data_IF_919575436488
#
_entry.id   IF_919575436488
#
_cell.length_a   1.000
_cell.length_b   1.000
_cell.length_c   1.000
_cell.angle_alpha   90.00
_cell.angle_beta   90.00
_cell.angle_gamma   90.00
#
_symmetry.space_group_name_H-M   'P 1'
#
loop_
_entity.id
_entity.type
_entity.pdbx_description
1 polymer ?
#
# COMPACT_ATOMS: atom_id res chain seq x y z
N UNK A 1 32.74 -2.46 10.49
CA UNK A 1 31.31 -1.68 9.61
C UNK A 1 30.54 -2.51 9.05
N UNK A 2 28.90 -2.98 9.40
CA UNK A 2 28.29 -3.60 8.79
C UNK A 2 28.45 -3.43 7.21
N UNK A 3 28.79 -3.88 6.35
CA UNK A 3 28.68 -3.43 4.66
C UNK A 3 26.83 -3.68 4.58
N UNK A 4 26.51 -2.35 4.15
CA UNK A 4 24.99 -2.50 3.59
C UNK A 4 25.02 -3.51 2.64
N UNK A 5 23.83 -4.61 2.90
CA UNK A 5 23.92 -5.49 2.14
C UNK A 5 22.36 -5.02 0.83
N UNK A 6 22.91 -5.39 -0.18
CA UNK A 6 22.17 -4.88 -2.08
C UNK A 6 21.38 -6.10 -2.18
N UNK A 7 20.21 -5.95 -2.45
CA UNK A 7 19.57 -6.99 -2.91
C UNK A 7 18.53 -6.77 -4.23
N UNK A 8 18.94 -7.73 -5.11
CA UNK A 8 18.32 -7.59 -6.56
C UNK A 8 17.06 -8.03 -6.20
N UNK A 9 16.01 -7.58 -6.69
CA UNK A 9 14.22 -8.24 -6.82
C UNK A 9 13.57 -8.26 -8.00
N UNK A 10 12.49 -9.09 -8.34
CA UNK A 10 11.86 -8.68 -9.22
C UNK A 10 10.33 -9.07 -9.24
N UNK A 11 9.27 -8.45 -9.90
CA UNK A 11 8.28 -8.53 -9.62
C UNK A 11 7.30 -8.26 -10.98
N UNK A 12 6.12 -8.63 -11.17
CA UNK A 12 5.16 -8.02 -12.25
C UNK A 12 4.47 -6.38 -11.93
N UNK A 13 4.61 -6.67 -10.68
CA UNK A 13 3.94 -4.86 -10.24
C UNK A 13 4.51 -4.87 -8.77
N UNK A 14 5.27 -3.10 -8.72
CA UNK A 14 5.48 -2.69 -7.71
C UNK A 14 4.89 -1.57 -7.20
N UNK A 15 4.66 -1.96 -6.02
CA UNK A 15 3.49 -1.19 -5.66
C UNK A 15 3.99 -0.05 -4.51
N UNK A 16 4.37 1.10 -4.67
CA UNK A 16 5.55 2.35 -3.66
C UNK A 16 3.98 2.89 -2.64
N UNK A 17 4.29 2.37 -1.27
CA UNK A 17 3.31 2.75 -0.48
C UNK A 17 2.45 2.06 -0.34
N UNK A 18 2.25 1.83 1.28
CA UNK A 18 0.93 1.00 1.49
C UNK A 18 -0.05 1.44 2.39
N UNK A 19 -0.71 2.68 1.64
CA UNK A 19 -1.64 3.13 2.44
C UNK A 19 -2.90 3.07 2.11
N UNK A 20 -4.17 4.11 2.15
CA UNK A 20 -5.12 3.42 1.52
C UNK A 20 -5.67 2.96 0.47
N UNK A 21 -4.61 3.99 -0.59
CA UNK A 21 -4.96 3.57 -2.38
C UNK A 21 -3.90 2.46 -2.61
N UNK A 22 -2.52 2.57 -1.94
CA UNK A 22 -1.65 1.23 -2.35
C UNK A 22 -1.78 -0.43 -1.45
N UNK A 23 -2.87 -0.11 -0.13
CA UNK A 23 -3.07 -1.71 -0.25
C UNK A 23 -3.87 -2.57 -0.84
N UNK A 24 -5.68 -1.66 -1.92
CA UNK A 24 -6.34 -2.16 -2.35
C UNK A 24 -5.88 -2.25 -3.42
N UNK A 25 -4.85 -1.42 -4.50
CA UNK A 25 -3.77 -2.01 -5.31
C UNK A 25 -3.00 -3.06 -5.12
N UNK A 26 -2.52 -3.36 -4.71
CA UNK A 26 -1.37 -4.33 -4.64
C UNK A 26 -2.59 -5.80 -4.10
N UNK A 27 -3.58 -5.69 -3.59
CA UNK A 27 -4.45 -7.01 -3.09
C UNK A 27 -5.00 -7.28 -4.71
N UNK A 28 -5.53 -5.86 -5.56
CA UNK A 28 -6.30 -6.49 -6.41
C UNK A 28 -5.05 -7.14 -7.74
N UNK A 29 -4.18 -6.88 -7.79
CA UNK A 29 -3.12 -7.12 -8.81
C UNK A 29 -2.58 -8.87 -7.89
N UNK A 30 -2.73 -8.91 -7.23
CA UNK A 30 -1.63 -10.38 -6.76
C UNK A 30 -2.84 -11.54 -6.75
N UNK A 31 -4.41 -10.67 -6.61
CA UNK A 31 -5.66 -12.03 -6.25
C UNK A 31 -6.17 -11.72 -8.57
N UNK A 32 -5.41 -10.75 -9.36
CA UNK A 32 -5.41 -10.80 -10.85
C UNK A 32 -4.18 -11.93 -10.93
N UNK A 33 -3.45 -12.82 -10.16
CA UNK A 33 -2.30 -13.42 -10.96
C UNK A 33 -0.96 -12.75 -11.04
N UNK A 34 -0.72 -11.44 -10.83
CA UNK A 34 0.44 -10.76 -10.77
C UNK A 34 1.24 -11.33 -9.59
N UNK A 35 2.65 -11.25 -9.51
CA UNK A 35 4.03 -11.10 -8.73
C UNK A 35 3.81 -9.23 -7.78
N UNK A 36 3.08 -9.50 -6.99
CA UNK A 36 3.54 -8.03 -6.50
C UNK A 36 4.36 -7.95 -4.93
N UNK A 37 5.09 -6.84 -5.34
CA UNK A 37 6.16 -6.35 -4.17
C UNK A 37 5.50 -5.12 -3.56
N UNK A 38 4.81 -5.05 -2.19
CA UNK A 38 4.55 -3.69 -1.84
C UNK A 38 5.51 -3.04 -0.57
N UNK A 39 5.84 -2.10 -1.19
CA UNK A 39 6.54 -1.36 0.10
C UNK A 39 6.02 -0.07 0.79
N UNK A 40 6.23 -0.45 1.71
CA UNK A 40 5.72 0.70 2.62
C UNK A 40 6.93 0.81 3.86
N UNK A 41 6.84 2.67 3.87
CA UNK A 41 7.95 3.14 4.72
C UNK A 41 7.58 3.13 6.44
N UNK A 42 6.51 2.16 7.04
CA UNK A 42 6.46 2.26 7.91
C UNK A 42 6.17 0.74 8.48
N UNK A 43 6.19 0.88 9.71
CA UNK A 43 5.70 -0.22 10.14
C UNK A 43 4.36 -1.05 10.32
N UNK A 44 3.50 -0.40 9.93
CA UNK A 44 1.93 -0.70 9.81
C UNK A 44 1.33 0.02 8.45
N UNK A 45 0.71 -0.80 8.27
CA UNK A 45 -0.24 -0.39 6.30
C UNK A 45 -1.43 0.46 6.99
N UNK A 46 -2.18 0.88 5.95
CA UNK A 46 -2.69 1.89 6.47
C UNK A 46 -2.79 3.50 5.93
N UNK A 47 -1.81 3.85 6.12
CA UNK A 47 -1.19 5.19 5.82
C UNK A 47 -1.50 6.43 6.99
N UNK A 48 -2.25 7.23 6.44
CA UNK A 48 -3.39 8.27 7.65
C UNK A 48 -4.41 7.16 7.91
N UNK A 49 -5.10 6.37 7.74
CA UNK A 49 -6.29 5.22 8.49
C UNK A 49 -5.40 4.26 9.62
N UNK A 50 -4.41 4.34 9.40
CA UNK A 50 -3.32 3.21 10.15
C UNK A 50 -3.21 4.16 11.77
N UNK A 51 -2.94 3.39 12.41
CA UNK A 51 -2.99 3.69 14.44
C UNK A 51 -1.84 4.93 14.41
N UNK A 52 -1.19 5.32 13.39
CA UNK A 52 -0.07 6.46 13.49
C UNK A 52 -0.85 7.98 13.02
N UNK A 53 -1.95 7.75 12.48
CA UNK A 53 -2.61 9.25 12.16
C UNK A 53 -3.99 9.07 12.96
N UNK A 54 -4.32 7.69 12.61
CA UNK A 54 -6.06 7.28 12.61
C UNK A 54 -7.07 8.20 12.18
N UNK A 55 -6.75 8.56 11.10
CA UNK A 55 -7.83 9.49 9.62
C UNK A 55 -8.62 7.92 9.40
N UNK A 56 -10.26 8.17 9.58
CA UNK A 56 -10.84 7.20 9.26
C UNK A 56 -11.01 7.04 7.65
N UNK A 57 -11.41 5.94 6.61
CA UNK A 57 -11.68 5.97 5.08
C UNK A 57 -13.04 6.61 5.20
N UNK A 58 -12.97 7.86 4.78
CA UNK A 58 -14.02 8.06 4.28
C UNK A 58 -14.40 8.66 2.35
N UNK A 59 -16.02 8.40 2.03
CA UNK A 59 -16.22 8.40 0.53
C UNK A 59 -17.00 8.15 0.17
N UNK A 60 -17.78 8.43 -0.99
CA UNK A 60 -18.96 7.74 -1.03
C UNK A 60 -20.04 7.68 -0.18
N UNK A 61 -20.59 8.66 0.56
CA UNK A 61 -21.29 8.39 1.43
C UNK A 61 -22.51 9.36 1.33
N UNK A 62 -22.40 10.32 0.40
CA UNK A 62 -23.32 11.45 0.29
C UNK A 62 -22.70 12.40 1.55
N UNK A 63 -22.31 12.68 2.06
CA UNK A 63 -22.00 13.31 3.70
C UNK A 63 -22.20 14.94 2.98
N UNK A 64 -21.55 15.55 1.67
CA UNK A 64 -21.56 16.75 1.30
C UNK A 64 -23.30 17.36 0.90
N UNK A 65 -23.79 16.42 1.00
CA UNK A 65 -25.38 17.06 0.83
C UNK A 65 -26.13 17.08 2.07
N UNK A 66 -26.20 18.46 2.37
CA UNK A 66 -26.67 18.97 3.53
C UNK A 66 -28.56 18.79 3.29
N UNK A 67 -29.02 17.78 4.04
CA UNK A 67 -30.92 17.55 4.16
C UNK A 67 -31.30 17.22 3.69
N UNK A 68 -30.23 15.97 2.53
CA UNK A 68 -31.34 15.14 1.97
C UNK A 68 -30.88 13.58 2.93
N UNK A 69 -31.66 12.91 2.80
CA UNK A 69 -31.79 11.20 3.13
C UNK A 69 -30.46 10.86 2.92
N UNK A 70 -29.77 10.68 3.48
CA UNK A 70 -28.52 9.43 3.02
C UNK A 70 -28.92 8.28 2.43
N UNK A 71 -28.54 8.30 0.88
CA UNK A 71 -29.18 7.26 0.32
C UNK A 71 -28.71 6.08 0.65
N UNK A 72 -29.50 4.87 0.81
CA UNK A 72 -28.59 3.69 1.67
C UNK A 72 -27.84 2.84 0.44
N UNK A 73 -27.94 3.54 -0.90
CA UNK A 73 -26.85 2.76 -2.18
C UNK A 73 -25.78 3.31 -2.26
N UNK A 74 -25.38 4.47 -1.16
CA UNK A 74 -23.91 4.97 -1.88
C UNK A 74 -23.00 4.40 -1.25
N UNK A 75 -22.54 3.17 -0.97
CA UNK A 75 -21.81 2.53 -0.35
C UNK A 75 -20.43 2.21 -1.35
N UNK A 76 -19.31 2.34 -1.55
CA UNK A 76 -18.72 1.39 -2.21
C UNK A 76 -18.12 0.39 -1.92
N UNK A 77 -18.03 -0.73 -3.04
CA UNK A 77 -17.95 -2.17 -3.12
C UNK A 77 -16.20 -2.73 -3.36
N UNK A 78 -16.35 -3.39 -3.85
CA UNK A 78 -14.77 -4.53 -4.07
C UNK A 78 -14.07 -4.12 -2.70
N UNK A 79 -12.97 -4.04 -2.83
CA UNK A 79 -11.59 -4.05 -1.77
C UNK A 79 -11.92 -3.36 -0.64
N UNK A 80 -12.31 -2.18 -1.09
CA UNK A 80 -12.83 -1.25 0.53
C UNK A 80 -13.91 -1.69 0.54
N UNK A 81 -14.86 -2.40 0.27
CA UNK A 81 -16.02 -2.73 1.42
C UNK A 81 -15.44 -4.09 2.02
N UNK A 82 -14.75 -4.89 1.64
CA UNK A 82 -14.07 -6.04 1.92
C UNK A 82 -13.84 -5.70 3.28
N UNK A 83 -12.09 -4.64 2.80
CA UNK A 83 -11.58 -4.18 4.28
C UNK A 83 -13.05 -4.01 5.59
N UNK A 84 -13.68 -2.73 5.20
CA UNK A 84 -15.00 -2.59 6.03
C UNK A 84 -15.35 -3.50 6.51
N UNK A 85 -16.08 -4.42 5.78
CA UNK A 85 -16.73 -5.16 6.46
C UNK A 85 -15.66 -6.36 7.05
N UNK A 86 -14.48 -6.73 6.95
CA UNK A 86 -13.99 -7.55 7.84
C UNK A 86 -13.83 -6.36 9.17
N UNK A 87 -13.18 -5.25 8.88
CA UNK A 87 -13.36 -4.38 10.48
C UNK A 87 -14.56 -4.37 11.18
N UNK A 88 -15.75 -4.25 10.49
CA UNK A 88 -16.87 -4.48 11.47
C UNK A 88 -16.56 -5.35 12.23
N UNK A 89 -16.32 -6.75 11.65
CA UNK A 89 -16.85 -7.94 12.21
C UNK A 89 -15.97 -8.61 13.40
N UNK A 90 -14.32 -8.11 12.80
CA UNK A 90 -13.17 -8.36 13.74
C UNK A 90 -12.85 -7.11 14.94
N UNK A 91 -13.23 -6.44 14.34
CA UNK A 91 -13.01 -4.62 15.12
C UNK A 91 -14.13 -3.86 15.59
N UNK A 92 -14.91 -4.63 17.08
CA UNK A 92 -16.14 -4.42 17.51
C UNK A 92 -15.83 -3.52 18.65
N UNK A 93 -14.70 -2.99 18.98
CA UNK A 93 -14.22 -1.66 19.67
C UNK A 93 -13.31 -0.53 18.70
N UNK A 94 -13.38 -0.49 17.72
CA UNK A 94 -13.24 0.57 16.45
C UNK A 94 -11.34 1.17 16.92
N UNK A 95 -10.37 -0.02 17.24
CA UNK A 95 -9.43 0.13 17.30
C UNK A 95 -8.30 0.27 16.15
N UNK A 96 -7.74 1.25 16.25
CA UNK A 96 -6.91 1.64 15.07
C UNK A 96 -5.94 0.74 15.03
N UNK A 97 -5.17 0.15 16.25
CA UNK A 97 -4.40 -1.21 15.67
C UNK A 97 -4.71 -2.67 15.31
N UNK A 98 -6.07 -2.60 15.41
CA UNK A 98 -6.80 -3.57 14.56
C UNK A 98 -6.90 -3.80 13.57
N UNK A 99 -7.40 -2.57 12.78
CA UNK A 99 -7.47 -2.25 11.46
C UNK A 99 -6.52 -2.24 10.99
N UNK A 100 -4.79 -2.24 11.40
CA UNK A 100 -3.34 -2.44 10.88
C UNK A 100 -3.37 -3.65 11.08
N UNK A 101 -3.96 -4.22 11.80
CA UNK A 101 -3.53 -5.94 11.92
C UNK A 101 -4.76 -6.49 11.03
N UNK A 102 -5.41 -5.87 10.36
CA UNK A 102 -6.58 -6.91 9.20
C UNK A 102 -6.06 -6.08 8.49
N UNK A 103 -5.39 -5.61 8.11
CA UNK A 103 -4.97 -4.87 6.64
C UNK A 103 -3.51 -5.87 6.36
N UNK A 104 -2.54 -5.79 7.36
CA UNK A 104 -1.35 -6.75 7.63
C UNK A 104 -1.71 -8.17 7.07
N UNK A 105 -2.79 -8.41 7.65
CA UNK A 105 -2.96 -10.41 7.81
C UNK A 105 -3.44 -10.27 6.35
N UNK A 106 -4.42 -9.33 5.73
CA UNK A 106 -5.14 -9.62 4.41
C UNK A 106 -3.96 -9.85 3.30
N UNK A 107 -2.83 -8.69 3.34
CA UNK A 107 -1.53 -8.45 2.24
C UNK A 107 -0.85 -9.78 2.66
N UNK A 108 -0.35 -10.51 3.90
CA UNK A 108 0.44 -11.66 4.01
C UNK A 108 -0.57 -13.22 3.85
N UNK A 109 -1.99 -12.92 3.70
CA UNK A 109 -2.75 -14.11 2.75
C UNK A 109 -2.53 -13.98 1.56
N UNK A 110 -2.75 -13.28 0.96
CA UNK A 110 -2.26 -13.47 -0.76
C UNK A 110 -0.75 -13.65 -1.16
N UNK A 111 -1.04 -15.29 -1.84
CA UNK A 111 0.12 -15.94 -2.15
C UNK A 111 1.46 -15.11 -3.42
N UNK A 112 0.59 -13.81 -4.27
CA UNK A 112 1.52 -13.35 -4.55
C UNK A 112 2.04 -12.16 -4.92
N UNK A 113 1.71 -11.72 -3.18
CA UNK A 113 2.18 -10.40 -2.29
C UNK A 113 2.90 -10.59 -1.89
N UNK A 114 4.03 -9.87 -1.83
CA UNK A 114 5.09 -10.23 -0.97
C UNK A 114 5.28 -8.70 -0.95
N UNK A 115 5.21 -8.59 0.62
CA UNK A 115 4.81 -7.13 2.02
C UNK A 115 6.24 -6.74 2.57
N UNK A 116 6.87 -5.61 2.34
CA UNK A 116 7.89 -5.21 2.33
C UNK A 116 7.66 -3.96 3.49
N UNK A 117 7.59 -4.12 5.03
CA UNK A 117 7.54 -3.09 5.81
C UNK A 117 8.83 -1.99 6.01
N UNK A 118 8.89 -1.31 6.67
CA UNK A 118 10.15 -0.50 7.16
C UNK A 118 11.07 -0.31 5.58
N UNK A 119 10.28 -0.31 4.17
CA UNK A 119 10.88 -0.09 3.30
C UNK A 119 10.30 0.92 2.50
N UNK A 120 10.82 1.99 1.89
CA UNK A 120 11.02 2.78 1.68
C UNK A 120 11.11 2.95 -0.18
N UNK A 121 10.71 3.67 -1.04
CA UNK A 121 11.34 3.18 -2.46
C UNK A 121 11.70 5.14 -2.58
N UNK A 122 12.63 5.14 -2.38
CA UNK A 122 13.72 6.33 -2.33
C UNK A 122 14.12 7.15 -3.79
N UNK A 123 14.09 6.60 -5.17
CA UNK A 123 14.91 6.55 -6.06
C UNK A 123 14.14 5.86 -7.43
N UNK A 124 14.86 6.08 -8.92
CA UNK A 124 14.28 5.29 -9.47
C UNK A 124 15.12 5.28 -10.77
N UNK A 125 16.07 3.76 -11.50
CA UNK A 125 16.67 4.31 -12.53
C UNK A 125 15.62 3.92 -14.01
N UNK A 126 16.20 5.00 -14.75
CA UNK A 126 15.44 4.97 -16.22
C UNK A 126 16.65 4.43 -17.37
N UNK A 127 16.11 3.64 -18.13
CA UNK A 127 16.60 2.68 -19.40
C UNK A 127 15.25 3.47 -20.30
N UNK A 128 16.01 4.13 -20.98
CA UNK A 128 15.57 5.01 -22.43
C UNK A 128 14.37 5.52 -22.34
N UNK A 129 14.02 6.10 -20.54
CA UNK A 129 13.30 6.97 -20.30
C UNK A 129 12.14 6.57 -19.58
N UNK A 130 12.14 5.11 -19.81
CA UNK A 130 11.21 4.70 -18.69
C UNK A 130 12.13 3.84 -17.57
N UNK A 131 11.02 3.96 -16.71
CA UNK A 131 11.50 3.08 -15.53
C UNK A 131 11.61 1.58 -15.44
N UNK A 132 12.79 1.26 -15.62
CA UNK A 132 13.51 0.12 -15.20
C UNK A 132 13.53 -0.41 -13.66
N UNK A 133 13.93 0.22 -12.85
CA UNK A 133 14.32 -0.43 -11.20
C UNK A 133 13.43 1.03 -10.71
N UNK A 134 13.35 0.14 -10.04
CA UNK A 134 13.12 1.27 -7.96
C UNK A 134 13.78 0.54 -6.63
N UNK A 135 14.51 1.85 -6.71
CA UNK A 135 15.47 1.95 -5.06
C UNK A 135 15.13 1.98 -4.22
N UNK A 136 14.74 1.00 -3.50
CA UNK A 136 14.13 1.12 -2.09
C UNK A 136 15.25 0.66 -0.75
N UNK A 137 15.19 1.37 0.21
CA UNK A 137 15.86 1.50 1.45
C UNK A 137 15.33 0.33 3.27
N UNK A 138 15.52 -0.36 3.01
CA UNK A 138 15.05 -0.75 4.56
C UNK A 138 16.15 0.06 5.66
N UNK A 139 15.18 0.73 6.54
CA UNK A 139 15.84 1.46 7.69
C UNK A 139 16.47 0.61 8.51
N UNK A 140 15.48 -0.21 8.96
CA UNK A 140 15.18 -1.55 10.59
C UNK A 140 16.57 -2.43 10.37
N UNK A 141 17.24 -2.61 9.14
CA UNK A 141 18.01 -3.22 8.74
C UNK A 141 19.20 -2.91 7.85
N UNK A 142 19.54 -1.58 7.74
CA UNK A 142 20.48 -0.87 6.51
C UNK A 142 20.01 -1.69 5.22
N UNK A 143 19.23 -2.36 4.86
CA UNK A 143 18.98 -3.03 3.42
C UNK A 143 19.15 -2.03 2.09
N UNK A 144 19.37 -2.48 1.12
CA UNK A 144 19.31 -1.86 0.08
C UNK A 144 18.56 -2.74 -0.77
N UNK A 145 17.31 -2.55 -1.76
CA UNK A 145 16.66 -3.16 -2.72
C UNK A 145 17.01 -2.16 -4.11
N UNK A 146 17.47 -2.92 -5.07
CA UNK A 146 17.11 -2.75 -6.63
C UNK A 146 15.87 -3.86 -6.98
N UNK A 147 14.59 -3.22 -7.71
CA UNK A 147 13.69 -3.66 -8.00
C UNK A 147 12.92 -3.29 -8.91
N UNK A 148 13.04 -4.88 -10.33
CA UNK A 148 12.94 -4.47 -11.39
C UNK A 148 11.05 -4.83 -11.50
N UNK A 149 10.61 -3.93 -12.16
CA UNK A 149 9.51 -4.49 -12.38
C UNK A 149 8.45 -4.44 -13.78
N UNK A 150 7.75 -4.69 -14.26
CA UNK A 150 6.64 -4.33 -15.46
C UNK A 150 6.02 -3.47 -15.30
N UNK A 151 4.98 -2.78 -14.16
CA UNK A 151 4.86 -1.90 -13.78
C UNK A 151 4.79 -1.48 -12.19
N UNK A 152 4.79 -0.12 -12.40
CA UNK A 152 5.37 0.97 -11.30
C UNK A 152 4.20 1.50 -11.05
N UNK A 153 3.88 1.34 -9.41
CA UNK A 153 2.43 2.30 -9.20
C UNK A 153 2.65 3.46 -7.84
N UNK A 154 2.85 4.48 -8.34
CA UNK A 154 2.95 5.12 -6.93
C UNK A 154 1.59 5.53 -6.31
N UNK A 155 2.05 5.41 -5.05
CA UNK A 155 1.12 5.62 -4.22
C UNK A 155 1.23 5.93 -2.96
N UNK A 156 2.52 6.61 -2.71
CA UNK A 156 3.15 7.31 -1.72
C UNK A 156 2.56 8.52 -0.80
N UNK A 157 1.32 9.03 -1.49
CA UNK A 157 0.80 10.49 -0.81
C UNK A 157 1.87 11.22 -1.34
N UNK A 158 3.04 11.53 -1.75
CA UNK A 158 3.37 12.80 -2.39
C UNK A 158 4.29 12.39 -3.38
N UNK A 159 4.08 11.46 -4.11
CA UNK A 159 4.40 11.40 -5.83
C UNK A 159 5.92 10.87 -5.89
N UNK A 160 6.54 10.17 -4.56
CA UNK A 160 7.76 9.70 -4.65
C UNK A 160 8.39 9.71 -5.43
N UNK A 161 7.56 8.69 -6.49
CA UNK A 161 8.04 7.11 -6.93
C UNK A 161 7.95 8.24 -8.61
N UNK A 162 7.28 9.06 -8.70
CA UNK A 162 6.76 9.71 -10.06
C UNK A 162 7.83 10.78 -9.75
N UNK A 163 7.98 11.99 -9.24
CA UNK A 163 9.26 12.93 -8.92
C UNK A 163 10.49 12.20 -9.32
N UNK A 164 10.82 11.20 -8.46
CA UNK A 164 12.20 10.49 -9.35
C UNK A 164 12.26 10.03 -10.26
N UNK A 165 11.14 10.17 -11.30
CA UNK A 165 11.09 9.57 -12.80
C UNK A 165 10.95 10.55 -13.51
N UNK A 166 11.06 12.11 -12.98
CA UNK A 166 11.22 13.59 -13.83
C UNK A 166 9.64 14.18 -14.32
#
# INVERSE_FOLDING_TARGET
MSSIQQHELECDVLVAGGGPAGVPCALAAARGGARVILCQDRSVLGGNASSEVRMHIVGADASGQRGEPLATEIREGGIIEEIRLETTVHNPQRSASMLDLILYEKCRAEPNLTLMLNTRVVDVELADGVISHALADRQSTEDQFRIAARVFVDCTGDGQLGAAAG
#
